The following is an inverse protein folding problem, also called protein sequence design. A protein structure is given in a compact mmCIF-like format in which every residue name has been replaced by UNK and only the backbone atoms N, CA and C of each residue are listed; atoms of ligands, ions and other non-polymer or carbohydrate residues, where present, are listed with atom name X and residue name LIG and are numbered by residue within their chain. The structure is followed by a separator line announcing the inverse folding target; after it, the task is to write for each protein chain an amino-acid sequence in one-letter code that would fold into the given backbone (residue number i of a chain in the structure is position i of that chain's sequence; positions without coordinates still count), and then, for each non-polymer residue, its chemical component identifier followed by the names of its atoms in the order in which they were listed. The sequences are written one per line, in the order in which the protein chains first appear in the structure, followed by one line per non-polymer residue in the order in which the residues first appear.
data_IF_932076324244
#
_entry.id   IF_932076324244
#
_cell.length_a   1.000
_cell.length_b   1.000
_cell.length_c   1.000
_cell.angle_alpha   90.00
_cell.angle_beta   90.00
_cell.angle_gamma   90.00
#
_symmetry.space_group_name_H-M   'P 1'
#
loop_
_entity.id
_entity.type
_entity.pdbx_description
1 polymer ?
#
# COMPACT_ATOMS: atom_id res chain seq x y z
N UNK A 1 -38.71 38.21 64.14
CA UNK A 1 -37.93 39.45 63.93
C UNK A 1 -36.29 38.68 64.22
N UNK A 2 -35.81 38.74 62.93
CA UNK A 2 -34.87 39.77 62.06
C UNK A 2 -35.24 39.99 60.77
N UNK A 3 -35.56 40.50 59.80
CA UNK A 3 -35.58 40.94 58.46
C UNK A 3 -34.11 41.70 58.30
N UNK A 4 -33.68 41.64 56.86
CA UNK A 4 -33.18 42.30 55.84
C UNK A 4 -31.72 43.04 56.57
N UNK A 5 -30.81 43.02 55.81
CA UNK A 5 -29.53 43.49 55.50
C UNK A 5 -29.04 43.30 54.30
N UNK A 6 -30.13 43.79 53.22
CA UNK A 6 -29.47 43.49 51.45
C UNK A 6 -28.15 44.21 51.55
N UNK A 7 -27.60 43.44 50.14
CA UNK A 7 -26.44 44.33 49.31
C UNK A 7 -24.71 44.28 49.96
N UNK A 8 -24.17 43.69 49.10
CA UNK A 8 -22.72 44.03 48.53
C UNK A 8 -22.26 43.21 47.93
N UNK A 9 -22.62 43.09 46.41
CA UNK A 9 -21.71 43.71 45.32
C UNK A 9 -21.49 42.08 45.14
N UNK A 10 -22.23 41.34 43.90
CA UNK A 10 -21.64 40.57 42.34
C UNK A 10 -20.93 41.84 41.76
N UNK A 11 -19.57 41.29 41.11
CA UNK A 11 -19.32 41.80 40.16
C UNK A 11 -17.90 40.72 39.76
N UNK A 12 -17.70 40.18 38.63
CA UNK A 12 -16.20 39.69 37.74
C UNK A 12 -16.50 38.10 38.19
N UNK A 13 -17.52 37.54 37.49
CA UNK A 13 -17.06 36.64 36.82
C UNK A 13 -18.39 35.91 36.19
N UNK A 14 -18.32 36.65 34.87
CA UNK A 14 -18.98 36.43 33.07
C UNK A 14 -18.40 37.70 32.16
N UNK A 15 -17.59 37.40 31.61
CA UNK A 15 -18.22 36.94 29.92
C UNK A 15 -16.97 35.85 29.48
N UNK A 16 -16.83 34.74 29.60
CA UNK A 16 -16.17 33.46 28.67
C UNK A 16 -17.09 32.38 28.32
N UNK A 17 -18.10 32.19 28.83
CA UNK A 17 -19.23 31.20 28.49
C UNK A 17 -20.21 31.57 27.62
N UNK A 18 -20.02 33.27 26.58
CA UNK A 18 -20.61 33.38 26.24
C UNK A 18 -20.28 33.46 24.02
N UNK A 19 -19.10 33.16 23.91
CA UNK A 19 -18.69 32.71 23.01
C UNK A 19 -18.32 31.31 22.24
N UNK A 20 -18.34 30.44 23.04
CA UNK A 20 -18.27 28.78 22.67
C UNK A 20 -19.82 28.94 21.92
N UNK A 21 -20.73 29.61 22.17
CA UNK A 21 -22.19 28.71 22.01
C UNK A 21 -22.33 28.83 20.83
N UNK A 22 -21.81 30.02 19.91
CA UNK A 22 -22.50 30.73 18.69
C UNK A 22 -21.30 30.06 17.73
N UNK A 23 -20.43 29.46 17.91
CA UNK A 23 -19.70 28.37 16.94
C UNK A 23 -20.14 26.96 16.63
N UNK A 24 -20.92 26.63 17.80
CA UNK A 24 -21.55 25.32 17.47
C UNK A 24 -22.94 25.39 16.47
N UNK A 25 -23.33 26.42 16.97
CA UNK A 25 -24.58 27.09 16.34
C UNK A 25 -24.70 27.40 14.72
N UNK A 26 -23.57 27.86 14.12
CA UNK A 26 -23.04 27.65 12.96
C UNK A 26 -23.18 26.69 11.89
N UNK A 27 -22.10 25.29 12.55
CA UNK A 27 -22.30 24.75 11.71
C UNK A 27 -23.40 23.10 11.46
N UNK A 28 -24.35 23.87 12.67
CA UNK A 28 -25.93 22.77 12.26
C UNK A 28 -26.59 23.14 11.29
N UNK A 29 -26.55 24.23 10.67
CA UNK A 29 -27.55 24.90 9.77
C UNK A 29 -26.91 24.85 8.33
N UNK A 30 -26.34 24.02 7.97
CA UNK A 30 -25.76 24.09 6.61
C UNK A 30 -25.71 22.55 6.17
N UNK A 31 -26.23 21.86 6.88
CA UNK A 31 -26.38 20.42 6.36
C UNK A 31 -28.23 20.06 5.78
N UNK A 32 -28.61 20.81 5.28
CA UNK A 32 -29.71 21.13 4.55
C UNK A 32 -29.64 21.33 2.81
N UNK A 33 -28.38 21.26 2.35
CA UNK A 33 -28.03 21.63 1.31
C UNK A 33 -27.86 19.82 0.03
N UNK A 34 -28.28 19.19 -0.98
CA UNK A 34 -27.81 18.82 -1.35
C UNK A 34 -26.37 18.54 -2.22
N UNK A 35 -25.12 18.78 -1.87
CA UNK A 35 -24.37 18.40 -1.74
C UNK A 35 -23.46 17.78 -1.05
N UNK A 36 -22.35 17.09 -1.46
CA UNK A 36 -21.30 17.03 -0.40
C UNK A 36 -20.49 18.10 -0.26
N UNK A 37 -20.26 17.77 1.39
CA UNK A 37 -19.61 18.67 2.15
C UNK A 37 -18.16 19.14 1.42
N UNK A 38 -17.65 20.08 1.95
CA UNK A 38 -16.24 20.15 1.34
C UNK A 38 -15.39 19.51 2.04
N UNK A 39 -15.22 19.08 2.91
CA UNK A 39 -14.53 17.99 3.32
C UNK A 39 -14.20 16.54 2.80
N UNK A 40 -16.07 16.34 2.73
CA UNK A 40 -16.00 15.09 1.83
C UNK A 40 -15.74 14.90 -0.15
N UNK A 41 -15.74 16.43 -0.78
CA UNK A 41 -15.10 16.39 -1.65
C UNK A 41 -13.68 16.38 -1.96
N UNK A 42 -13.18 17.32 -1.00
CA UNK A 42 -11.29 16.75 -0.87
C UNK A 42 -10.86 15.49 -0.09
N UNK A 43 -11.52 14.54 0.19
CA UNK A 43 -11.68 13.25 0.85
C UNK A 43 -11.78 12.28 -0.67
N UNK A 44 -12.85 12.53 -1.69
CA UNK A 44 -12.82 12.11 -2.94
C UNK A 44 -11.35 12.51 -3.63
N UNK A 45 -11.20 13.99 -3.74
CA UNK A 45 -10.11 14.25 -4.77
C UNK A 45 -8.54 13.34 -4.17
N UNK A 46 -8.37 13.29 -3.09
CA UNK A 46 -7.48 13.36 -1.88
C UNK A 46 -7.30 11.67 -3.17
N UNK A 47 -7.88 10.74 -2.76
CA UNK A 47 -8.11 9.36 -3.18
C UNK A 47 -8.62 9.14 -4.72
N UNK A 48 -8.38 9.98 -5.73
CA UNK A 48 -8.81 9.93 -7.17
C UNK A 48 -7.34 10.32 -7.26
N UNK A 49 -6.97 11.40 -6.91
CA UNK A 49 -5.26 11.53 -7.27
C UNK A 49 -4.66 10.82 -6.61
N UNK A 50 -4.83 10.01 -5.92
CA UNK A 50 -4.22 8.81 -5.51
C UNK A 50 -3.78 7.41 -6.45
N UNK A 51 -5.07 7.13 -6.96
CA UNK A 51 -5.46 6.35 -7.78
C UNK A 51 -5.12 7.00 -9.51
N UNK A 52 -4.59 7.75 -9.71
CA UNK A 52 -3.89 8.42 -10.67
C UNK A 52 -2.45 8.44 -10.65
N UNK A 53 -1.66 8.26 -9.40
CA UNK A 53 -0.28 8.23 -9.30
C UNK A 53 -0.23 10.37 -9.28
N UNK A 54 -0.64 11.23 -8.82
CA UNK A 54 -1.05 12.73 -8.95
C UNK A 54 -0.47 12.47 -7.50
N UNK A 55 0.66 12.23 -6.90
CA UNK A 55 1.07 12.86 -6.00
C UNK A 55 1.47 14.34 -5.27
N UNK A 56 1.74 15.24 -6.66
CA UNK A 56 1.47 16.46 -6.54
C UNK A 56 0.39 17.08 -5.86
N UNK A 57 -0.70 17.05 -6.48
CA UNK A 57 -1.90 17.70 -6.34
C UNK A 57 -2.31 17.02 -4.68
N UNK A 58 -2.30 15.58 -4.60
CA UNK A 58 -1.98 15.37 -3.47
C UNK A 58 -1.33 16.01 -1.78
N UNK A 59 -0.05 16.37 -2.26
CA UNK A 59 0.65 17.04 -1.24
C UNK A 59 0.09 18.20 -1.24
N UNK A 60 -0.13 18.74 -2.17
CA UNK A 60 -0.72 19.87 -1.49
C UNK A 60 -2.14 19.86 -0.75
N UNK A 61 -2.78 18.98 -0.95
CA UNK A 61 -4.15 19.10 -0.12
C UNK A 61 -3.88 18.75 1.38
N UNK A 62 -2.34 18.24 1.61
CA UNK A 62 -1.82 17.67 3.00
C UNK A 62 -2.01 18.99 4.32
N UNK A 63 -1.91 18.52 5.62
CA UNK A 63 -2.13 20.22 6.60
C UNK A 63 -0.86 20.46 6.80
N UNK A 64 -0.49 21.77 7.10
CA UNK A 64 0.99 22.42 6.57
C UNK A 64 1.76 21.63 7.82
N UNK A 65 1.42 21.23 8.90
CA UNK A 65 2.35 20.27 10.03
C UNK A 65 3.22 19.17 9.18
N UNK A 66 2.00 18.62 8.29
CA UNK A 66 2.36 17.43 7.10
C UNK A 66 3.23 17.98 6.12
N UNK A 67 3.14 18.78 5.78
CA UNK A 67 4.10 19.50 4.86
C UNK A 67 5.42 19.96 5.17
N UNK A 68 5.49 20.47 6.32
CA UNK A 68 7.01 20.63 7.04
C UNK A 68 7.84 19.41 7.67
N UNK A 69 6.86 18.19 7.59
CA UNK A 69 7.67 16.97 8.29
C UNK A 69 8.13 15.94 6.43
N UNK A 70 7.43 16.01 5.79
CA UNK A 70 7.92 15.84 4.33
C UNK A 70 8.05 16.30 3.30
N UNK A 71 8.88 16.42 2.28
CA UNK A 71 9.44 16.54 1.40
C UNK A 71 8.68 16.53 0.05
N UNK A 72 7.96 16.81 -0.95
CA UNK A 72 7.18 16.18 -1.70
C UNK A 72 8.06 15.19 -2.72
N UNK A 73 9.12 15.15 -2.72
CA UNK A 73 9.62 14.12 -3.50
C UNK A 73 9.94 12.44 -2.69
N UNK A 74 9.86 12.96 -1.55
CA UNK A 74 9.79 11.94 -0.51
C UNK A 74 8.49 11.22 -0.06
N UNK A 75 7.09 12.44 -0.36
CA UNK A 75 5.78 11.55 -0.19
C UNK A 75 5.53 11.13 -1.26
N UNK A 76 5.85 11.37 -2.54
CA UNK A 76 5.51 10.27 -4.08
C UNK A 76 6.55 8.97 -3.03
N UNK A 77 7.75 9.27 -3.32
CA UNK A 77 8.57 7.91 -2.83
C UNK A 77 7.50 6.93 -2.03
N UNK A 78 7.01 7.36 -0.95
CA UNK A 78 6.71 6.90 -0.26
C UNK A 78 5.37 5.97 -0.62
N UNK A 79 4.35 6.57 -1.20
CA UNK A 79 3.17 6.38 -2.31
C UNK A 79 3.98 4.80 -3.23
N UNK A 80 4.77 5.28 -4.00
CA UNK A 80 5.48 4.53 -4.81
C UNK A 80 5.69 2.64 -4.15
N UNK A 81 6.45 3.04 -2.86
CA UNK A 81 6.79 1.71 -2.16
C UNK A 81 5.95 1.33 -2.14
N UNK A 82 4.77 1.90 -1.40
CA UNK A 82 3.46 0.74 -1.12
C UNK A 82 3.21 0.28 -2.15
N UNK A 83 2.80 1.11 -3.44
CA UNK A 83 2.28 0.11 -4.45
C UNK A 83 3.03 -1.11 -5.20
N UNK A 84 4.00 -0.31 -5.15
CA UNK A 84 5.30 -1.68 -5.41
C UNK A 84 5.25 -2.54 -4.30
N UNK A 85 4.95 -2.55 -3.05
CA UNK A 85 5.26 -3.50 -2.33
C UNK A 85 3.58 -4.40 -2.47
N UNK A 86 2.45 -3.88 -2.73
CA UNK A 86 1.23 -4.39 -2.72
C UNK A 86 1.41 -5.28 -4.12
N UNK A 87 2.51 -4.87 -5.20
CA UNK A 87 2.55 -5.44 -6.33
C UNK A 87 1.13 -4.58 -7.55
N UNK A 88 0.47 -3.83 -6.90
CA UNK A 88 -0.55 -2.78 -7.23
C UNK A 88 -0.49 -2.59 -9.03
N UNK A 89 -1.36 -3.10 -9.80
CA UNK A 89 -1.38 -2.82 -11.70
C UNK A 89 -2.33 -1.41 -11.82
N UNK A 90 -3.67 -1.54 -11.33
CA UNK A 90 -4.46 -1.24 -11.30
C UNK A 90 -5.28 -0.51 -9.87
N UNK A 91 -5.09 0.49 -9.54
CA UNK A 91 -6.14 1.22 -8.59
C UNK A 91 -7.31 2.19 -9.11
N UNK A 92 -8.65 1.68 -8.72
CA UNK A 92 -9.83 2.65 -8.79
C UNK A 92 -10.60 2.95 -6.86
N UNK A 93 -11.26 4.22 -7.80
CA UNK A 93 -12.40 4.33 -6.52
C UNK A 93 -13.51 3.84 -6.88
N UNK A 94 -14.34 2.91 -6.06
CA UNK A 94 -15.55 2.27 -6.26
C UNK A 94 -16.90 3.08 -5.54
N UNK A 95 -16.76 3.99 -4.86
CA UNK A 95 -17.74 5.01 -4.15
C UNK A 95 -16.82 6.39 -4.04
N UNK A 96 -18.12 7.17 -3.56
CA UNK A 96 -18.04 8.63 -2.91
C UNK A 96 -17.55 8.44 -1.25
N UNK A 97 -16.94 9.26 -0.99
CA UNK A 97 -16.33 9.10 0.81
C UNK A 97 -17.76 9.41 1.43
N UNK A 98 -17.95 8.53 2.43
CA UNK A 98 -18.78 7.90 3.39
C UNK A 98 -17.77 8.33 4.93
N UNK A 99 -18.52 9.32 5.86
CA UNK A 99 -18.21 9.69 7.21
C UNK A 99 -18.81 9.18 7.82
N UNK A 100 -17.73 8.42 9.00
CA UNK A 100 -17.86 7.24 9.73
C UNK A 100 -16.71 7.50 10.82
N UNK A 101 -17.34 7.12 12.43
CA UNK A 101 -16.10 7.20 13.22
C UNK A 101 -15.01 8.27 13.78
N UNK A 102 -15.74 9.58 13.16
CA UNK A 102 -14.44 10.75 12.56
C UNK A 102 -13.61 10.59 11.54
N UNK A 103 -13.66 9.75 10.54
CA UNK A 103 -12.49 9.93 9.49
C UNK A 103 -13.81 9.77 7.99
N UNK A 104 -13.14 10.11 6.91
CA UNK A 104 -14.08 10.17 5.69
C UNK A 104 -13.57 8.59 5.01
N UNK A 105 -14.08 7.84 4.51
CA UNK A 105 -14.08 6.64 3.74
C UNK A 105 -13.83 6.71 2.86
N UNK A 106 -13.22 6.66 1.92
CA UNK A 106 -13.30 6.73 0.32
C UNK A 106 -12.72 4.47 -0.12
N UNK A 107 -14.04 4.04 -0.56
CA UNK A 107 -13.91 2.10 -1.17
C UNK A 107 -12.87 2.65 -2.45
N UNK A 108 -11.92 1.72 -2.08
CA UNK A 108 -10.80 1.54 -3.45
C UNK A 108 -10.95 0.11 -3.39
N UNK A 109 -10.49 -0.11 -5.17
CA UNK A 109 -10.16 -1.37 -5.30
C UNK A 109 -8.73 -1.29 -6.04
N UNK A 110 -7.96 -2.35 -5.66
CA UNK A 110 -6.65 -2.73 -6.00
C UNK A 110 -6.44 -3.79 -6.84
N UNK A 111 -6.11 -3.73 -7.94
CA UNK A 111 -6.00 -4.98 -8.93
C UNK A 111 -4.15 -5.33 -8.42
N UNK A 112 -3.91 -6.16 -8.14
CA UNK A 112 -2.32 -6.63 -7.63
C UNK A 112 -2.21 -8.17 -8.13
N UNK A 113 -0.88 -7.94 -8.83
CA UNK A 113 -0.26 -8.96 -9.55
C UNK A 113 -0.32 -10.72 -8.41
N UNK A 114 -0.13 -10.10 -7.34
CA UNK A 114 0.58 -11.39 -6.82
C UNK A 114 -1.17 -11.83 -5.54
N UNK A 115 -1.47 -10.76 -5.24
CA UNK A 115 -2.74 -10.80 -4.23
C UNK A 115 -4.02 -10.61 -4.48
N UNK A 116 -4.55 -10.96 -6.16
CA UNK A 116 -5.47 -10.60 -6.96
C UNK A 116 -6.11 -8.91 -6.32
N UNK A 117 -7.65 -9.13 -6.41
CA UNK A 117 -7.75 -8.14 -6.16
C UNK A 117 -8.47 -7.55 -5.13
N UNK A 118 -7.56 -6.48 -4.08
CA UNK A 118 -7.97 -6.15 -2.65
C UNK A 118 -9.18 -5.13 -2.71
N UNK A 119 -10.54 -4.85 -2.18
CA UNK A 119 -11.23 -3.93 -1.68
C UNK A 119 -11.12 -3.57 -0.67
N UNK A 120 -10.52 -2.24 -0.38
CA UNK A 120 -10.24 -1.79 0.99
C UNK A 120 -10.91 -0.37 1.04
N UNK A 121 -10.77 0.24 2.53
CA UNK A 121 -11.02 1.35 2.81
C UNK A 121 -9.90 2.43 2.87
N UNK A 122 -9.73 3.23 2.47
CA UNK A 122 -9.33 4.59 2.46
C UNK A 122 -9.64 5.58 3.67
N UNK A 123 -9.29 5.81 4.83
CA UNK A 123 -9.55 6.17 5.85
C UNK A 123 -8.75 7.36 5.98
N UNK A 124 -9.31 9.21 6.12
CA UNK A 124 -8.64 9.66 6.44
C UNK A 124 -9.48 10.59 6.98
N UNK A 125 -8.96 11.59 7.97
CA UNK A 125 -8.93 12.51 9.01
C UNK A 125 -9.02 13.88 7.72
N UNK A 126 -9.90 14.52 7.93
CA UNK A 126 -10.10 15.94 7.27
C UNK A 126 -10.20 16.81 8.45
N UNK A 127 -9.52 18.23 8.14
CA UNK A 127 -9.39 19.14 9.00
C UNK A 127 -9.96 20.74 8.39
N UNK A 128 -10.72 21.31 8.85
CA UNK A 128 -10.69 23.19 8.56
C UNK A 128 -10.10 23.97 9.74
N UNK A 129 -9.06 24.58 9.42
CA UNK A 129 -8.66 25.01 10.70
C UNK A 129 -8.67 27.11 9.89
N UNK A 130 -9.62 26.89 8.92
CA UNK A 130 -10.02 28.12 8.56
C UNK A 130 -9.39 29.12 7.34
N UNK A 131 -8.13 27.75 6.70
CA UNK A 131 -7.87 28.35 4.86
C UNK A 131 -8.30 26.96 4.03
N UNK A 132 -9.54 26.81 4.44
CA UNK A 132 -10.31 25.29 3.71
C UNK A 132 -9.66 24.22 4.19
N UNK A 133 -10.34 22.81 4.16
CA UNK A 133 -10.25 21.46 4.37
C UNK A 133 -8.52 21.59 4.35
N UNK A 134 -8.12 20.45 4.92
CA UNK A 134 -7.13 19.92 4.48
C UNK A 134 -7.21 18.34 4.96
N UNK A 135 -6.42 17.67 4.57
CA UNK A 135 -6.48 16.10 5.17
C UNK A 135 -4.83 16.00 5.67
N UNK A 136 -5.50 15.91 7.07
CA UNK A 136 -4.37 15.78 8.02
C UNK A 136 -3.56 14.37 7.67
N UNK A 137 -2.41 14.31 7.48
CA UNK A 137 -1.58 13.82 6.87
C UNK A 137 -0.61 12.78 7.73
N UNK A 138 -0.90 11.37 7.67
CA UNK A 138 0.39 10.76 8.74
C UNK A 138 0.84 9.39 7.90
N UNK A 139 1.54 8.94 8.05
CA UNK A 139 2.47 7.82 7.84
C UNK A 139 1.48 6.28 7.38
N UNK A 140 0.27 6.52 7.97
CA UNK A 140 -0.41 5.44 7.66
C UNK A 140 -1.45 5.40 6.68
N UNK A 141 -1.39 6.69 5.58
CA UNK A 141 -2.28 6.75 4.43
C UNK A 141 -1.21 7.03 3.50
N UNK A 142 -0.08 6.62 3.36
CA UNK A 142 0.48 5.61 2.22
C UNK A 142 -0.02 4.55 1.22
N UNK A 143 -1.09 3.72 2.15
CA UNK A 143 -1.73 2.69 1.84
C UNK A 143 -3.13 2.05 2.80
N UNK A 144 -4.15 2.15 1.94
CA UNK A 144 -5.62 1.86 2.16
C UNK A 144 -5.54 0.60 3.09
N UNK A 145 -6.11 0.71 4.28
CA UNK A 145 -5.67 -0.28 5.60
C UNK A 145 -5.21 -0.45 6.72
N UNK A 146 -4.00 0.66 6.94
CA UNK A 146 -3.33 1.08 7.61
C UNK A 146 -3.44 1.92 9.03
N UNK A 147 -2.70 1.36 10.23
CA UNK A 147 -3.28 2.15 11.31
C UNK A 147 -1.89 3.32 11.30
N UNK A 148 -2.09 3.29 12.37
CA UNK A 148 -0.71 4.56 13.16
C UNK A 148 0.21 3.53 13.99
N UNK A 149 1.14 3.98 13.00
CA UNK A 149 2.45 3.22 13.26
C UNK A 149 2.81 1.83 12.23
N UNK A 150 1.67 1.74 12.02
CA UNK A 150 2.17 0.29 10.82
C UNK A 150 2.60 1.21 9.66
N UNK A 151 3.26 -0.07 9.14
CA UNK A 151 3.89 0.00 7.72
C UNK A 151 3.51 -1.16 7.04
N UNK A 152 3.48 -0.89 5.60
CA UNK A 152 3.10 -1.77 4.74
C UNK A 152 4.60 -2.59 3.98
N UNK A 153 4.13 -4.10 4.26
CA UNK A 153 5.02 -4.83 3.92
C UNK A 153 5.15 -6.46 3.15
N UNK A 154 5.65 -7.13 2.57
CA UNK A 154 5.24 -7.93 1.69
C UNK A 154 6.19 -9.38 1.94
N UNK A 155 5.74 -10.51 2.31
CA UNK A 155 6.62 -11.52 2.25
C UNK A 155 6.54 -12.20 1.47
N UNK A 156 7.38 -12.52 0.39
CA UNK A 156 7.00 -13.62 -0.11
C UNK A 156 7.70 -15.12 -0.46
N UNK A 157 7.03 -15.80 -1.59
CA UNK A 157 7.07 -17.54 -1.01
C UNK A 157 6.96 -18.07 -2.67
N UNK A 158 8.39 -18.08 -2.80
CA UNK A 158 8.36 -18.67 -4.39
C UNK A 158 8.31 -19.94 -4.47
N UNK A 159 7.37 -20.65 -5.27
CA UNK A 159 7.65 -22.39 -5.78
C UNK A 159 8.55 -22.54 -5.87
N UNK A 160 8.88 -24.28 -6.03
CA UNK A 160 9.82 -24.92 -6.80
C UNK A 160 10.22 -24.54 -7.49
N UNK A 161 11.24 -24.29 -8.53
CA UNK A 161 11.67 -24.22 -9.83
C UNK A 161 11.36 -25.69 -10.86
N UNK A 162 10.43 -25.19 -11.80
CA UNK A 162 10.14 -26.63 -12.60
C UNK A 162 11.32 -27.16 -13.18
N UNK A 163 11.22 -28.71 -13.08
CA UNK A 163 11.84 -29.23 -14.06
C UNK A 163 12.03 -28.67 -15.72
N UNK A 164 13.37 -28.58 -16.16
CA UNK A 164 13.39 -28.60 -17.53
C UNK A 164 14.01 -29.73 -18.04
N UNK A 165 13.50 -30.11 -19.44
CA UNK A 165 13.15 -31.41 -20.00
C UNK A 165 13.88 -31.44 -21.20
N UNK A 166 14.04 -32.66 -21.78
CA UNK A 166 14.27 -32.74 -23.44
C UNK A 166 13.19 -32.71 -24.08
N UNK A 167 13.38 -32.71 -25.11
CA UNK A 167 12.40 -33.15 -26.32
C UNK A 167 12.05 -34.54 -26.38
N UNK A 168 12.92 -35.65 -25.37
CA UNK A 168 12.54 -37.22 -25.57
C UNK A 168 12.13 -37.09 -23.84
N UNK A 169 11.61 -36.36 -23.08
CA UNK A 169 11.44 -36.48 -21.53
C UNK A 169 12.91 -36.73 -20.76
N UNK A 170 13.75 -36.64 -20.98
CA UNK A 170 14.90 -36.73 -20.26
C UNK A 170 15.41 -35.00 -19.62
N UNK A 171 15.40 -35.51 -18.16
CA UNK A 171 15.59 -34.33 -17.11
C UNK A 171 17.01 -33.83 -17.37
N UNK A 172 16.74 -32.60 -17.88
CA UNK A 172 17.91 -31.58 -18.06
C UNK A 172 18.60 -30.80 -17.03
N UNK A 173 17.85 -30.27 -16.27
CA UNK A 173 17.61 -29.48 -14.53
C UNK A 173 16.48 -29.72 -14.11
N UNK A 174 16.72 -29.82 -12.73
CA UNK A 174 15.69 -29.96 -11.45
C UNK A 174 16.22 -29.05 -10.39
N UNK A 175 15.08 -28.30 -9.38
CA UNK A 175 15.95 -28.51 -8.29
C UNK A 175 15.03 -27.68 -7.28
N UNK A 176 14.97 -27.70 -6.12
CA UNK A 176 14.36 -27.02 -5.03
C UNK A 176 14.54 -25.75 -4.47
N UNK A 177 13.37 -25.14 -4.43
CA UNK A 177 13.34 -23.88 -3.87
C UNK A 177 13.88 -23.72 -2.41
N UNK A 178 14.73 -23.68 -1.97
CA UNK A 178 15.05 -23.41 -0.46
C UNK A 178 14.92 -22.20 0.10
N UNK A 179 13.80 -21.82 1.53
CA UNK A 179 13.87 -20.57 2.20
C UNK A 179 14.72 -19.63 2.17
N UNK A 180 16.39 -19.91 1.62
CA UNK A 180 17.51 -19.33 2.26
C UNK A 180 18.24 -18.69 1.22
N UNK A 181 17.07 -18.82 -0.37
CA UNK A 181 17.95 -18.21 -1.53
C UNK A 181 18.62 -19.32 -2.44
N UNK A 182 18.92 -20.03 -1.38
CA UNK A 182 20.06 -21.07 -2.03
C UNK A 182 19.29 -22.28 -3.02
N UNK A 183 19.55 -22.09 -4.18
CA UNK A 183 18.90 -23.07 -5.14
C UNK A 183 19.53 -24.20 -5.52
N UNK A 184 19.19 -25.14 -4.78
CA UNK A 184 20.22 -26.69 -5.07
C UNK A 184 19.66 -27.24 -6.65
N UNK A 185 20.06 -26.65 -7.59
CA UNK A 185 19.97 -26.71 -8.85
C UNK A 185 20.59 -27.69 -9.62
N UNK A 186 20.26 -29.01 -9.64
CA UNK A 186 21.05 -30.04 -10.52
C UNK A 186 20.50 -30.41 -11.70
N UNK A 187 22.18 -31.29 -12.39
CA UNK A 187 21.67 -31.80 -13.62
C UNK A 187 22.52 -33.04 -13.84
N UNK A 188 21.27 -33.96 -14.39
CA UNK A 188 22.05 -35.32 -14.48
C UNK A 188 23.19 -35.56 -15.93
N UNK A 189 22.95 -34.59 -16.41
CA UNK A 189 23.42 -34.55 -17.82
C UNK A 189 25.27 -34.21 -17.72
N UNK A 190 25.31 -33.78 -16.25
CA UNK A 190 27.11 -33.79 -15.67
C UNK A 190 27.33 -31.96 -16.53
N UNK A 191 29.00 -31.40 -16.81
CA UNK A 191 29.09 -30.30 -16.86
C UNK A 191 29.00 -29.78 -18.62
N UNK A 192 29.32 -30.97 -19.30
CA UNK A 192 28.60 -30.79 -20.66
C UNK A 192 27.38 -29.82 -21.04
N UNK A 193 26.15 -30.19 -19.81
CA UNK A 193 24.97 -29.69 -20.24
C UNK A 193 25.16 -27.63 -19.87
N UNK A 194 25.91 -27.58 -18.62
CA UNK A 194 26.06 -26.52 -18.41
C UNK A 194 26.54 -24.87 -18.90
N UNK A 195 26.73 -25.36 -20.74
CA UNK A 195 26.85 -24.27 -21.56
C UNK A 195 25.64 -23.98 -21.96
N UNK A 196 24.85 -24.69 -22.02
CA UNK A 196 23.69 -24.61 -22.89
C UNK A 196 22.49 -23.95 -21.67
N UNK A 197 22.56 -25.49 -20.71
CA UNK A 197 21.67 -24.94 -19.36
C UNK A 197 22.12 -23.45 -18.90
N UNK A 198 22.83 -22.94 -18.89
CA UNK A 198 23.74 -21.59 -18.16
C UNK A 198 23.51 -22.05 -16.61
N UNK A 199 23.47 -20.60 -16.04
CA UNK A 199 23.45 -20.68 -14.23
C UNK A 199 22.05 -20.24 -13.49
N UNK A 200 22.10 -20.51 -12.49
CA UNK A 200 20.91 -19.71 -11.42
C UNK A 200 22.20 -18.66 -10.22
N UNK A 201 21.28 -18.11 -10.31
CA UNK A 201 21.97 -17.13 -8.78
C UNK A 201 21.02 -16.04 -8.27
N UNK A 202 21.69 -15.06 -7.50
CA UNK A 202 20.81 -13.74 -7.15
C UNK A 202 20.68 -12.23 -8.26
N UNK A 203 19.28 -12.28 -8.12
CA UNK A 203 18.64 -11.31 -8.80
C UNK A 203 20.00 -10.02 -9.40
N UNK A 204 20.46 -9.95 -10.65
CA UNK A 204 21.17 -9.11 -11.03
C UNK A 204 20.33 -7.42 -10.86
N UNK A 205 21.19 -6.49 -10.58
CA UNK A 205 21.59 -5.54 -10.56
C UNK A 205 20.07 -4.75 -11.64
N UNK A 206 20.61 -5.23 -13.23
CA UNK A 206 20.08 -4.54 -14.02
C UNK A 206 18.60 -5.27 -14.17
N UNK A 207 18.20 -6.29 -13.50
CA UNK A 207 16.71 -6.78 -13.50
C UNK A 207 15.81 -6.53 -12.05
N UNK A 208 16.43 -6.20 -11.30
CA UNK A 208 16.07 -5.75 -9.52
C UNK A 208 14.57 -5.44 -9.81
N UNK A 209 14.60 -4.07 -10.74
CA UNK A 209 13.34 -3.55 -10.43
C UNK A 209 12.21 -4.26 -11.17
N UNK A 210 12.42 -4.70 -12.58
CA UNK A 210 11.51 -6.03 -13.39
C UNK A 210 10.72 -7.03 -12.02
N UNK A 211 12.07 -7.82 -11.66
CA UNK A 211 11.69 -9.16 -10.32
C UNK A 211 10.78 -8.45 -9.56
N UNK A 212 11.37 -7.32 -8.97
CA UNK A 212 10.80 -6.41 -7.91
C UNK A 212 8.87 -6.57 -8.22
N UNK A 213 8.78 -5.87 -9.17
CA UNK A 213 7.58 -5.66 -9.99
C UNK A 213 6.90 -7.07 -10.31
N UNK A 214 6.96 -8.09 -10.67
CA UNK A 214 7.13 -9.71 -11.02
C UNK A 214 7.02 -9.99 -9.68
N UNK A 215 6.99 -9.24 -8.39
CA UNK A 215 6.70 -10.14 -7.02
C UNK A 215 8.22 -10.90 -7.05
N UNK A 216 9.02 -10.95 -7.31
CA UNK A 216 10.10 -12.09 -6.89
C UNK A 216 11.09 -11.16 -5.58
N UNK A 217 11.21 -11.97 -4.58
CA UNK A 217 12.02 -11.40 -3.55
C UNK A 217 13.21 -11.06 -3.63
N UNK A 218 13.80 -10.15 -3.33
CA UNK A 218 15.54 -10.02 -3.81
C UNK A 218 16.93 -10.38 -3.40
N UNK A 219 16.05 -12.11 -2.53
CA UNK A 219 16.58 -13.22 -2.09
C UNK A 219 16.87 -14.23 -2.69
N UNK A 220 16.13 -13.99 -3.91
CA UNK A 220 15.22 -15.19 -4.67
C UNK A 220 16.40 -15.65 -5.48
N UNK A 221 16.44 -16.73 -5.81
CA UNK A 221 17.38 -17.60 -6.83
C UNK A 221 16.93 -17.35 -8.49
N UNK A 222 17.27 -16.53 -9.91
CA UNK A 222 16.69 -16.60 -10.66
C UNK A 222 17.86 -17.15 -11.97
N UNK A 223 17.48 -17.20 -12.77
CA UNK A 223 18.27 -17.42 -13.61
C UNK A 223 19.11 -16.54 -14.69
N UNK A 224 20.69 -16.77 -14.52
CA UNK A 224 21.59 -15.52 -15.35
C UNK A 224 21.96 -15.68 -16.69
N UNK A 225 21.93 -16.92 -17.07
CA UNK A 225 22.54 -17.50 -18.62
C UNK A 225 21.74 -18.80 -19.07
N UNK A 226 22.08 -18.59 -20.39
CA UNK A 226 21.51 -19.67 -21.10
C UNK A 226 20.12 -19.68 -21.05
N UNK A 227 19.03 -21.23 -20.95
CA UNK A 227 17.91 -21.58 -21.10
C UNK A 227 17.65 -21.06 -19.52
N UNK A 228 18.55 -21.09 -18.13
CA UNK A 228 18.15 -21.09 -17.08
C UNK A 228 17.13 -19.70 -17.64
N UNK A 229 17.81 -18.56 -17.51
CA UNK A 229 17.72 -17.15 -17.55
C UNK A 229 16.30 -16.99 -18.93
N UNK A 230 17.03 -17.68 -20.26
CA UNK A 230 15.52 -17.62 -21.48
C UNK A 230 14.09 -17.99 -20.74
N UNK A 231 13.99 -18.44 -20.27
CA UNK A 231 12.96 -19.52 -19.54
C UNK A 231 12.78 -18.82 -17.89
N UNK A 232 13.78 -18.40 -17.45
CA UNK A 232 13.32 -17.88 -15.95
C UNK A 232 11.92 -17.65 -15.32
N UNK A 233 11.46 -17.41 -15.99
CA UNK A 233 9.74 -16.63 -15.85
C UNK A 233 8.93 -18.04 -16.00
N UNK A 234 9.19 -18.87 -16.80
CA UNK A 234 8.34 -19.95 -16.96
C UNK A 234 9.20 -21.40 -16.01
N UNK A 235 10.14 -21.55 -15.41
CA UNK A 235 10.63 -22.13 -14.71
C UNK A 235 10.26 -22.13 -13.42
N UNK A 236 10.52 -20.34 -13.17
CA UNK A 236 10.18 -20.03 -11.65
C UNK A 236 9.04 -20.45 -11.02
N UNK A 237 7.29 -20.24 -12.20
CA UNK A 237 6.18 -20.30 -11.41
C UNK A 237 5.82 -18.83 -11.40
N UNK A 238 4.62 -18.98 -9.99
CA UNK A 238 4.00 -17.53 -10.20
C UNK A 238 4.44 -17.76 -8.47
N UNK A 239 5.00 -16.04 -7.89
CA UNK A 239 4.83 -16.35 -6.63
C UNK A 239 3.64 -15.96 -5.78
N UNK A 240 3.65 -16.49 -4.30
CA UNK A 240 2.68 -16.04 -3.45
C UNK A 240 3.53 -15.36 -2.22
N UNK A 241 2.55 -15.71 -1.26
CA UNK A 241 2.75 -14.57 -0.14
C UNK A 241 2.19 -13.99 0.61
N UNK A 242 2.60 -12.90 1.52
CA UNK A 242 1.82 -12.23 2.48
C UNK A 242 1.48 -10.54 2.33
N UNK A 243 0.58 -10.16 2.11
CA UNK A 243 0.62 -9.03 2.52
C UNK A 243 0.40 -8.32 3.96
N UNK A 244 0.69 -7.45 4.48
CA UNK A 244 1.21 -7.16 5.89
C UNK A 244 1.09 -5.59 6.31
N UNK A 245 0.36 -5.32 6.88
CA UNK A 245 0.22 -4.39 7.47
C UNK A 245 1.13 -4.65 9.25
N UNK A 246 1.86 -3.68 9.12
CA UNK A 246 2.85 -4.01 10.19
C UNK A 246 3.08 -5.86 10.65
N UNK A 247 2.11 -6.55 11.49
CA UNK A 247 2.08 -7.34 12.24
C UNK A 247 0.26 -7.87 11.14
N UNK A 248 -0.49 -7.87 10.82
CA UNK A 248 -1.75 -7.94 10.39
C UNK A 248 -1.32 -8.29 9.06
N UNK A 249 -2.08 -9.31 8.63
CA UNK A 249 -2.51 -9.93 7.64
C UNK A 249 -3.62 -8.95 7.01
N UNK A 250 -2.93 -7.98 5.55
CA UNK A 250 -4.12 -7.39 4.58
C UNK A 250 -4.46 -8.83 3.35
N UNK A 251 -3.63 -9.42 2.94
CA UNK A 251 -4.01 -10.32 1.53
C UNK A 251 -3.07 -11.96 1.81
N UNK A 252 -3.28 -12.84 1.72
CA UNK A 252 -2.49 -14.09 1.00
C UNK A 252 -2.77 -14.05 -0.42
N UNK A 253 -2.25 -14.84 -0.82
CA UNK A 253 -1.61 -15.71 -2.58
C UNK A 253 -0.90 -17.06 -2.25
N UNK A 254 -1.29 -18.28 -2.47
CA UNK A 254 -0.62 -19.11 -2.44
C UNK A 254 0.19 -18.94 -3.61
N UNK A 255 1.45 -19.17 -3.50
CA UNK A 255 2.94 -19.90 -4.28
C UNK A 255 2.40 -21.00 -5.42
N UNK A 256 2.24 -20.64 -7.02
CA UNK A 256 2.07 -21.66 -7.81
C UNK A 256 3.39 -22.23 -8.60
N UNK A 257 3.78 -23.40 -8.32
CA UNK A 257 4.99 -24.21 -9.18
C UNK A 257 4.63 -23.68 -10.89
N UNK A 258 5.51 -23.94 -11.47
CA UNK A 258 4.98 -24.06 -12.55
C UNK A 258 5.48 -25.70 -13.28
N UNK A 259 4.37 -26.20 -14.45
CA UNK A 259 4.88 -27.38 -14.88
C UNK A 259 6.24 -27.80 -15.85
N UNK A 260 6.60 -28.60 -15.55
CA UNK A 260 7.83 -28.99 -16.63
C UNK A 260 8.19 -28.26 -17.90
N UNK A 261 9.10 -27.65 -18.33
CA UNK A 261 9.11 -26.92 -19.22
C UNK A 261 10.24 -27.98 -20.63
N UNK A 262 9.69 -27.89 -21.60
CA UNK A 262 10.25 -28.79 -22.85
C UNK A 262 10.80 -27.41 -24.11
#
# INVERSE_FOLDING_TARGET
MTENLHLQRLRRARPVLALAAVAFATGALVGSGHGASPSAKLADQFVSAWTRGDYRTMYNEIDAAAQRRISPSRFAERYGEAIRTATATHLSVLGRAHHGDGAFTVPVRIRTRLFGVLSLGFALTVEDLGEGPRVQWTHSLVFPGLRSGESLARRTTLPDRATLLARDGTVVAEGKAESSGESTRSSPLGESARAVLGQVGAPPASRRAELEAEGVPADATVGLSGLERALDTRLRGRPGGELLAGRRLLAYAPSHAASAVH
#
